data_IF_341046367831
#
_entry.id   IF_341046367831
#
_cell.length_a   1.000
_cell.length_b   1.000
_cell.length_c   1.000
_cell.angle_alpha   90.00
_cell.angle_beta   90.00
_cell.angle_gamma   90.00
#
_symmetry.space_group_name_H-M   'P 1'
#
loop_
_entity.id
_entity.type
_entity.pdbx_description
1 polymer ?
#
# COMPACT_ATOMS: atom_id res chain seq x y z
N UNK A 1 -9.37 -38.28 -1.33
CA UNK A 1 -8.53 -37.74 -2.12
C UNK A 1 -9.34 -36.88 -3.25
N UNK A 2 -10.90 -36.15 -2.81
CA UNK A 2 -11.30 -35.18 -3.42
C UNK A 2 -11.60 -34.03 -2.46
N UNK A 3 -11.16 -33.62 -1.28
CA UNK A 3 -11.45 -32.52 -0.40
C UNK A 3 -9.92 -32.19 -1.05
N UNK A 4 -8.60 -32.61 -0.79
CA UNK A 4 -7.19 -32.30 -1.01
C UNK A 4 -6.80 -31.58 -2.87
N UNK A 5 -7.73 -32.05 -3.71
CA UNK A 5 -8.08 -30.75 -5.15
C UNK A 5 -8.57 -29.93 -4.48
N UNK A 6 -9.35 -29.78 -4.11
CA UNK A 6 -9.90 -28.42 -3.67
C UNK A 6 -9.86 -27.73 -3.15
N UNK A 7 -9.11 -28.00 -1.66
CA UNK A 7 -8.26 -27.23 -1.04
C UNK A 7 -7.12 -26.57 -1.76
N UNK A 8 -6.45 -27.44 -2.58
CA UNK A 8 -4.90 -26.75 -3.33
C UNK A 8 -5.18 -25.81 -4.63
N UNK A 9 -6.79 -25.88 -5.09
CA UNK A 9 -7.12 -24.73 -5.79
C UNK A 9 -7.67 -23.31 -5.47
N UNK A 10 -8.07 -23.84 -4.07
CA UNK A 10 -8.51 -22.63 -3.21
C UNK A 10 -7.27 -22.01 -2.56
N UNK A 11 -6.56 -22.78 -2.01
CA UNK A 11 -4.97 -22.42 -1.56
C UNK A 11 -4.11 -21.50 -2.72
N UNK A 12 -4.79 -21.58 -4.11
CA UNK A 12 -3.85 -21.37 -5.86
C UNK A 12 -4.76 -19.91 -5.61
N UNK A 13 -5.97 -19.54 -5.65
CA UNK A 13 -6.67 -18.96 -6.22
C UNK A 13 -6.66 -17.79 -4.98
N UNK A 14 -6.47 -18.10 -3.71
CA UNK A 14 -6.34 -16.93 -2.34
C UNK A 14 -4.93 -16.32 -2.32
N UNK A 15 -4.03 -17.34 -2.85
CA UNK A 15 -2.46 -16.96 -3.51
C UNK A 15 -2.61 -15.70 -4.57
N UNK A 16 -2.91 -16.03 -5.44
CA UNK A 16 -3.09 -15.52 -7.05
C UNK A 16 -3.64 -13.80 -6.39
N UNK A 17 -4.98 -13.43 -5.51
CA UNK A 17 -5.34 -12.80 -5.10
C UNK A 17 -4.70 -11.60 -4.49
N UNK A 18 -4.18 -12.41 -3.57
CA UNK A 18 -3.24 -11.52 -2.66
C UNK A 18 -2.21 -11.26 -3.04
N UNK A 19 -1.58 -11.96 -4.50
CA UNK A 19 -0.55 -11.19 -5.17
C UNK A 19 -1.24 -10.13 -6.25
N UNK A 20 -2.41 -10.21 -6.88
CA UNK A 20 -3.02 -8.97 -7.38
C UNK A 20 -2.96 -7.76 -6.46
N UNK A 21 -3.80 -7.84 -5.23
CA UNK A 21 -3.67 -6.85 -4.62
C UNK A 21 -2.31 -6.33 -4.32
N UNK A 22 -0.84 -6.72 -3.47
CA UNK A 22 -0.13 -6.67 -3.44
C UNK A 22 0.67 -6.11 -4.87
N UNK A 23 0.33 -6.37 -6.15
CA UNK A 23 1.21 -5.92 -7.37
C UNK A 23 -0.43 -4.08 -7.88
N UNK A 24 -1.48 -4.37 -7.09
CA UNK A 24 -2.03 -3.10 -7.62
C UNK A 24 -1.47 -2.18 -6.75
N UNK A 25 -1.24 -2.23 -5.32
CA UNK A 25 -1.02 -1.33 -4.19
C UNK A 25 0.78 -0.78 -4.62
N UNK A 26 1.66 -1.45 -5.16
CA UNK A 26 2.26 -1.29 -5.81
C UNK A 26 2.79 -0.18 -6.94
N UNK A 27 2.03 -1.14 -8.15
CA UNK A 27 1.29 0.10 -9.08
C UNK A 27 0.74 1.47 -8.90
N UNK A 28 0.25 1.75 -7.66
CA UNK A 28 0.02 3.22 -6.96
C UNK A 28 1.00 3.47 -6.68
N UNK A 29 1.84 2.98 -5.58
CA UNK A 29 2.85 3.79 -5.25
C UNK A 29 3.87 4.13 -6.28
N UNK A 30 4.22 3.12 -7.67
CA UNK A 30 4.76 3.49 -8.82
C UNK A 30 4.26 4.89 -9.25
N UNK A 31 3.11 5.14 -9.60
CA UNK A 31 2.35 6.04 -10.53
C UNK A 31 2.39 7.36 -9.59
N UNK A 32 2.37 7.12 -8.19
CA UNK A 32 2.26 8.53 -7.38
C UNK A 32 3.52 9.26 -7.78
N UNK A 33 4.69 8.40 -7.34
CA UNK A 33 6.41 8.75 -7.25
C UNK A 33 6.24 8.74 -5.59
N UNK A 34 5.45 8.63 -5.21
CA UNK A 34 5.10 8.86 -3.41
C UNK A 34 5.11 7.25 -2.37
N UNK A 35 6.72 7.28 -2.12
CA UNK A 35 6.25 5.73 -1.12
C UNK A 35 5.49 5.79 -0.20
N UNK A 36 4.57 7.09 0.81
CA UNK A 36 3.56 6.98 1.43
C UNK A 36 2.50 7.29 0.74
N UNK A 37 1.50 6.86 -0.01
CA UNK A 37 0.46 7.46 -0.64
C UNK A 37 -0.91 7.86 0.39
N UNK A 38 -0.98 6.89 1.40
CA UNK A 38 -2.24 6.83 2.23
C UNK A 38 -1.25 6.51 3.67
N UNK A 39 -2.13 7.21 4.98
CA UNK A 39 -2.04 7.18 6.51
C UNK A 39 -1.56 5.61 6.83
N UNK A 40 -2.68 4.54 5.98
CA UNK A 40 -2.59 3.78 6.33
C UNK A 40 -1.29 2.81 6.22
N UNK A 41 -0.37 3.27 5.05
CA UNK A 41 0.87 2.45 4.78
C UNK A 41 1.56 2.37 5.71
N UNK A 42 1.62 3.80 6.33
CA UNK A 42 2.58 4.06 7.80
C UNK A 42 2.18 5.43 8.25
N UNK A 43 1.58 4.95 9.44
CA UNK A 43 1.13 6.29 9.91
C UNK A 43 1.71 7.20 10.94
N UNK A 44 3.35 6.54 11.24
CA UNK A 44 4.23 7.25 11.95
C UNK A 44 5.12 7.84 10.71
N UNK A 45 5.66 7.35 9.56
CA UNK A 45 6.19 7.97 8.78
C UNK A 45 5.11 9.87 7.95
N UNK A 46 3.45 8.72 8.15
CA UNK A 46 2.86 9.87 7.57
C UNK A 46 2.59 11.61 8.54
N UNK A 47 2.73 10.80 9.54
CA UNK A 47 3.18 12.00 10.40
C UNK A 47 3.77 12.79 10.64
N UNK A 48 5.51 12.59 10.00
CA UNK A 48 6.24 13.40 9.65
C UNK A 48 6.43 14.05 8.64
N UNK A 49 6.00 13.09 7.72
CA UNK A 49 5.31 13.77 6.08
C UNK A 49 4.78 15.50 6.07
N UNK A 50 3.66 14.97 7.28
CA UNK A 50 2.71 16.07 6.92
C UNK A 50 3.11 17.08 8.45
N UNK A 51 4.42 16.73 9.47
CA UNK A 51 4.02 18.01 10.05
C UNK A 51 5.58 18.62 8.93
N UNK A 52 6.30 17.96 8.30
CA UNK A 52 7.35 18.60 6.96
C UNK A 52 6.50 19.57 6.34
N UNK A 53 5.48 18.98 5.98
CA UNK A 53 4.31 20.06 4.91
C UNK A 53 3.75 21.54 5.26
N UNK A 54 3.64 21.05 6.91
CA UNK A 54 3.16 21.86 7.66
C UNK A 54 4.16 23.04 7.78
N UNK A 55 5.53 22.56 7.99
CA UNK A 55 6.90 23.60 8.15
C UNK A 55 6.97 24.64 6.90
N UNK A 56 6.91 23.38 5.87
CA UNK A 56 7.17 24.21 4.08
C UNK A 56 6.34 25.33 4.41
N UNK A 57 4.64 24.92 4.09
CA UNK A 57 3.97 25.89 4.43
C UNK A 57 3.44 26.86 5.00
N UNK A 58 3.97 26.97 6.27
CA UNK A 58 4.52 28.00 6.88
C UNK A 58 5.85 29.13 6.64
N UNK A 59 6.46 28.29 5.83
CA UNK A 59 7.51 28.87 5.44
C UNK A 59 7.65 30.09 4.45
N UNK A 60 6.78 29.40 3.31
CA UNK A 60 6.25 29.93 1.96
C UNK A 60 5.14 30.83 2.35
N UNK A 61 4.68 31.24 3.62
CA UNK A 61 3.95 32.25 3.82
C UNK A 61 4.55 33.69 4.20
N UNK A 62 5.69 33.11 4.89
CA UNK A 62 6.35 34.65 5.10
C UNK A 62 7.12 34.82 4.32
#
# INVERSE_FOLDING_TARGET
>A
MRVTNNTMIQSIVRYLTRQNEAIFDRQNIIASGKKINKPSDDPLGMGRVLSYRQSIATIEQY
#
